data_IF_520168037389
#
_entry.id   IF_520168037389
#
_cell.length_a   1.000
_cell.length_b   1.000
_cell.length_c   1.000
_cell.angle_alpha   90.00
_cell.angle_beta   90.00
_cell.angle_gamma   90.00
#
_symmetry.space_group_name_H-M   'P 1'
#
loop_
_entity.id
_entity.type
_entity.pdbx_description
1 polymer ?
#
# COMPACT_ATOMS: atom_id res chain seq x y z
N UNK A 1 12.23 -66.00 2.54
CA UNK A 1 12.04 -64.57 3.64
C UNK A 1 12.96 -63.68 3.90
N UNK A 2 14.00 -63.88 3.42
CA UNK A 2 15.09 -62.73 3.56
C UNK A 2 15.21 -61.68 2.83
N UNK A 3 14.62 -61.53 1.43
CA UNK A 3 14.76 -60.31 0.30
C UNK A 3 13.82 -59.22 0.29
N UNK A 4 12.59 -59.88 1.51
CA UNK A 4 11.18 -58.76 1.00
C UNK A 4 11.76 -57.72 2.26
N UNK A 5 12.28 -58.13 3.58
CA UNK A 5 13.16 -56.87 4.35
C UNK A 5 13.92 -56.07 3.33
N UNK A 6 14.37 -56.01 2.81
CA UNK A 6 15.74 -55.30 2.39
C UNK A 6 15.32 -53.94 1.14
N UNK A 7 13.45 -54.67 0.42
CA UNK A 7 13.19 -53.45 -0.23
C UNK A 7 11.74 -52.41 0.29
N UNK A 8 11.53 -52.67 2.03
CA UNK A 8 10.69 -51.89 2.65
C UNK A 8 11.75 -51.17 2.77
N UNK A 9 12.90 -51.10 3.17
CA UNK A 9 13.80 -50.22 3.98
C UNK A 9 14.53 -48.63 2.98
N UNK A 10 14.40 -49.07 2.01
CA UNK A 10 14.47 -48.79 0.83
C UNK A 10 13.53 -47.33 0.41
N UNK A 11 12.41 -47.61 0.60
CA UNK A 11 11.07 -46.98 0.31
C UNK A 11 10.74 -45.62 1.63
N UNK A 12 11.28 -46.20 2.29
CA UNK A 12 10.85 -45.23 4.21
C UNK A 12 12.14 -43.63 3.85
N UNK A 13 12.86 -44.14 3.04
CA UNK A 13 14.28 -42.84 3.05
C UNK A 13 13.84 -42.11 1.71
N UNK A 14 12.42 -42.08 1.45
CA UNK A 14 12.25 -41.21 -0.09
C UNK A 14 10.93 -40.21 0.38
N UNK A 15 10.43 -40.04 1.65
CA UNK A 15 9.01 -39.33 2.08
C UNK A 15 9.31 -38.64 3.16
N UNK A 16 11.05 -38.37 3.90
CA UNK A 16 11.59 -37.78 4.42
C UNK A 16 12.04 -36.06 3.97
N UNK A 17 11.95 -36.41 2.42
CA UNK A 17 12.40 -34.83 1.80
C UNK A 17 11.47 -33.52 1.88
N UNK A 18 11.54 -33.20 3.14
CA UNK A 18 10.86 -31.93 3.59
C UNK A 18 10.43 -31.33 2.37
N UNK A 19 9.13 -30.33 2.76
CA UNK A 19 8.39 -29.22 2.64
C UNK A 19 10.01 -28.45 2.92
N UNK A 20 11.16 -27.93 2.24
CA UNK A 20 12.26 -26.75 1.92
C UNK A 20 10.75 -25.84 1.03
N UNK A 21 10.73 -25.05 2.54
CA UNK A 21 9.69 -23.69 1.54
C UNK A 21 11.03 -23.11 1.08
N UNK A 22 11.05 -22.83 -0.24
CA UNK A 22 11.47 -22.30 -1.02
C UNK A 22 11.64 -20.81 -0.87
N UNK A 23 12.74 -20.53 0.23
CA UNK A 23 12.77 -18.92 0.56
C UNK A 23 13.28 -18.49 -0.66
N UNK A 24 12.84 -17.25 -1.59
CA UNK A 24 13.36 -17.35 -2.77
C UNK A 24 14.66 -16.62 -2.51
N UNK A 25 15.47 -16.91 -3.68
CA UNK A 25 17.11 -16.56 -3.58
C UNK A 25 17.09 -14.99 -3.08
N UNK A 26 17.97 -15.28 -2.42
CA UNK A 26 18.64 -13.58 -2.23
C UNK A 26 18.96 -12.94 -3.48
N UNK A 27 18.24 -11.73 -3.46
CA UNK A 27 18.87 -11.08 -4.48
C UNK A 27 20.18 -10.80 -4.82
N UNK A 28 20.49 -11.57 -6.04
CA UNK A 28 22.14 -11.20 -6.51
C UNK A 28 22.69 -9.99 -6.25
N UNK A 29 23.69 -9.55 -5.89
CA UNK A 29 24.35 -8.50 -6.19
C UNK A 29 24.48 -7.73 -7.62
N UNK A 30 24.28 -8.47 -8.72
CA UNK A 30 24.61 -7.87 -9.94
C UNK A 30 22.92 -7.26 -9.82
N UNK A 31 21.71 -7.55 -9.35
CA UNK A 31 20.66 -6.93 -9.49
C UNK A 31 20.78 -5.07 -9.11
N UNK A 32 22.07 -4.75 -8.44
CA UNK A 32 22.23 -3.59 -7.89
C UNK A 32 23.13 -2.51 -8.44
N UNK A 33 23.10 -1.29 -8.27
CA UNK A 33 23.77 -0.50 -9.53
C UNK A 33 24.34 0.51 -8.45
N UNK A 34 24.65 0.56 -7.10
CA UNK A 34 25.58 1.10 -6.17
C UNK A 34 26.11 2.19 -6.67
N UNK A 35 26.65 2.13 -7.48
CA UNK A 35 27.85 2.90 -8.57
C UNK A 35 27.24 3.75 -9.07
N UNK A 36 26.54 4.02 -9.31
CA UNK A 36 25.82 5.03 -10.60
C UNK A 36 24.70 5.93 -9.44
N UNK A 37 24.73 5.23 -8.52
CA UNK A 37 23.32 6.53 -7.34
C UNK A 37 24.29 6.90 -5.96
N UNK A 38 25.93 6.64 -6.11
CA UNK A 38 26.35 7.26 -4.93
C UNK A 38 26.10 6.98 -3.64
N UNK A 39 26.22 7.94 -2.69
CA UNK A 39 26.04 7.48 -1.23
C UNK A 39 24.30 7.45 -0.75
N UNK A 40 24.28 6.20 -0.25
CA UNK A 40 22.89 6.34 0.31
C UNK A 40 22.05 7.23 1.04
N UNK A 41 21.10 7.92 1.77
CA UNK A 41 20.68 8.81 1.87
C UNK A 41 20.54 8.96 3.56
N UNK A 42 20.76 9.99 4.49
CA UNK A 42 21.33 10.11 5.83
C UNK A 42 19.90 9.16 6.72
N UNK A 43 19.10 9.68 5.64
CA UNK A 43 17.39 9.50 6.45
C UNK A 43 17.31 7.80 6.47
N UNK A 44 18.19 7.10 5.27
CA UNK A 44 17.84 5.21 5.33
C UNK A 44 18.92 5.32 6.27
N UNK A 45 20.05 5.83 6.62
CA UNK A 45 20.86 4.97 7.73
C UNK A 45 20.95 5.27 9.04
N UNK A 46 20.02 6.00 9.11
CA UNK A 46 19.58 6.33 10.77
C UNK A 46 18.13 6.18 10.91
N UNK A 47 17.43 5.34 9.66
CA UNK A 47 16.11 4.93 10.18
C UNK A 47 15.59 3.96 11.12
N UNK A 48 14.63 4.21 12.44
CA UNK A 48 14.22 4.10 13.15
C UNK A 48 12.53 4.28 13.14
N UNK A 49 12.08 3.13 12.59
CA UNK A 49 10.10 3.12 12.31
C UNK A 49 9.62 3.86 13.66
N UNK A 50 9.93 3.10 14.69
CA UNK A 50 9.16 2.76 15.86
C UNK A 50 9.76 3.19 16.79
N UNK A 51 10.73 4.75 16.85
CA UNK A 51 11.49 5.37 18.05
C UNK A 51 10.29 6.17 18.37
N UNK A 52 10.15 6.26 19.58
CA UNK A 52 9.19 7.55 20.28
C UNK A 52 9.45 8.44 20.46
N UNK A 53 9.19 9.96 19.67
CA UNK A 53 9.56 11.21 20.45
C UNK A 53 8.97 11.02 21.67
N UNK A 54 9.87 12.09 22.41
CA UNK A 54 9.23 13.00 23.69
C UNK A 54 7.58 12.99 23.79
N UNK A 55 6.97 13.71 22.75
CA UNK A 55 5.50 13.88 22.81
C UNK A 55 5.08 12.20 23.12
N UNK A 56 5.15 11.32 22.31
CA UNK A 56 5.06 10.41 21.96
C UNK A 56 5.11 9.18 23.67
N UNK A 57 6.73 9.78 24.07
CA UNK A 57 7.04 8.96 25.62
C UNK A 57 5.72 9.74 26.95
N UNK A 58 5.49 10.91 26.71
CA UNK A 58 4.69 11.96 27.59
C UNK A 58 2.90 11.09 26.65
N UNK A 59 2.59 11.65 26.25
CA UNK A 59 1.26 10.68 25.67
C UNK A 59 1.08 9.32 26.08
N UNK A 60 1.96 8.73 26.06
CA UNK A 60 2.07 7.05 26.75
C UNK A 60 1.77 7.05 27.97
N UNK A 61 3.03 7.75 28.95
CA UNK A 61 2.45 7.91 30.25
C UNK A 61 1.47 8.95 30.50
N UNK A 62 0.70 9.90 30.16
CA UNK A 62 -0.28 10.45 30.78
C UNK A 62 -1.64 10.02 30.54
N UNK A 63 -1.88 9.10 29.20
CA UNK A 63 -2.79 8.54 28.89
C UNK A 63 -2.83 7.28 28.61
N UNK A 64 -2.08 6.52 28.24
CA UNK A 64 -2.50 5.19 27.87
C UNK A 64 -2.03 4.36 28.75
N UNK A 65 -0.80 4.56 29.63
CA UNK A 65 -0.50 3.94 30.85
C UNK A 65 -1.47 4.06 32.06
N UNK A 66 -1.82 5.19 32.05
CA UNK A 66 -3.04 4.97 33.15
C UNK A 66 -4.21 4.87 33.55
N UNK A 67 -4.58 4.82 31.66
CA UNK A 67 -6.24 3.71 31.20
C UNK A 67 -6.10 2.48 31.48
N UNK A 68 -4.50 1.95 31.35
CA UNK A 68 -3.96 0.66 30.97
C UNK A 68 -4.27 -0.19 32.49
N UNK A 69 -4.24 0.92 33.47
CA UNK A 69 -4.26 0.60 35.04
C UNK A 69 -5.77 -0.09 35.25
N UNK A 70 -6.82 0.13 34.04
CA UNK A 70 -8.43 0.00 34.53
C UNK A 70 -8.98 -1.00 33.53
N UNK A 71 -8.23 -1.03 31.97
CA UNK A 71 -8.73 -1.54 30.97
C UNK A 71 -7.69 -2.65 30.44
N UNK A 72 -6.91 -2.64 30.97
CA UNK A 72 -5.13 -3.45 30.81
C UNK A 72 -4.32 -2.83 29.22
N UNK A 73 -3.42 -3.39 29.07
CA UNK A 73 -2.74 -2.32 27.77
C UNK A 73 -3.55 -2.80 26.60
N UNK A 74 -3.55 -3.77 26.15
CA UNK A 74 -4.56 -3.97 24.48
C UNK A 74 -5.27 -3.10 24.56
N UNK A 75 -6.40 -3.01 25.58
CA UNK A 75 -7.59 -2.13 25.42
C UNK A 75 -7.42 -1.04 24.92
N UNK A 76 -6.18 -0.55 26.10
CA UNK A 76 -6.34 1.09 26.54
C UNK A 76 -5.89 1.26 25.35
N UNK A 77 -4.18 0.83 24.27
CA UNK A 77 -4.06 1.05 23.88
C UNK A 77 -5.38 1.39 22.54
N UNK A 78 -5.83 0.37 22.38
CA UNK A 78 -6.79 0.57 21.06
C UNK A 78 -7.93 1.51 21.20
N UNK A 79 -8.15 1.84 22.20
CA UNK A 79 -9.04 2.93 22.75
C UNK A 79 -8.47 4.40 22.32
N UNK A 80 -7.27 4.56 23.08
CA UNK A 80 -6.36 5.56 22.71
C UNK A 80 -6.23 5.59 21.39
N UNK A 81 -5.75 5.05 20.43
CA UNK A 81 -5.42 4.99 18.95
C UNK A 81 -7.18 5.46 18.08
N UNK A 82 -7.89 4.99 18.89
CA UNK A 82 -9.41 4.91 17.94
C UNK A 82 -10.19 6.03 18.45
N UNK A 83 -10.05 6.07 19.47
CA UNK A 83 -10.98 7.28 20.22
C UNK A 83 -10.44 8.63 20.35
N UNK A 84 -8.78 8.69 21.12
CA UNK A 84 -8.29 9.88 21.63
C UNK A 84 -7.39 10.66 20.89
N UNK A 85 -7.17 9.51 20.14
CA UNK A 85 -5.63 10.11 19.21
C UNK A 85 -6.39 10.42 17.85
N UNK A 86 -6.61 11.72 17.78
CA UNK A 86 -6.76 12.13 16.00
C UNK A 86 -5.50 12.33 15.37
N UNK A 87 -5.93 11.11 14.10
CA UNK A 87 -5.39 11.42 13.27
C UNK A 87 -5.51 11.46 12.02
N UNK A 88 -5.38 12.26 10.83
CA UNK A 88 -6.31 12.97 9.60
C UNK A 88 -5.10 11.49 8.67
N UNK A 89 -6.27 10.86 7.55
CA UNK A 89 -5.91 9.88 6.92
C UNK A 89 -5.11 10.57 5.93
N UNK A 90 -4.00 10.44 5.24
CA UNK A 90 -2.94 10.75 4.69
C UNK A 90 -2.08 9.82 3.51
N UNK A 91 -2.91 9.39 2.49
CA UNK A 91 -1.92 8.68 1.52
C UNK A 91 -0.74 9.40 1.05
N UNK A 92 -0.25 10.15 0.58
CA UNK A 92 0.27 11.01 -0.12
C UNK A 92 1.71 10.70 0.64
N UNK A 93 2.32 10.97 2.04
CA UNK A 93 3.60 10.01 2.67
C UNK A 93 3.35 9.65 3.77
N UNK A 94 4.49 8.40 3.71
CA UNK A 94 4.78 7.51 4.37
C UNK A 94 5.52 8.15 5.34
N UNK A 95 5.05 7.61 6.48
CA UNK A 95 5.93 8.51 8.09
C UNK A 95 6.40 7.39 9.14
N UNK A 96 7.31 7.36 9.89
CA UNK A 96 7.73 6.79 11.28
C UNK A 96 6.66 7.42 12.18
N UNK A 97 6.64 6.65 13.26
CA UNK A 97 5.63 6.63 14.59
C UNK A 97 5.74 7.84 14.72
N UNK A 98 7.34 8.60 15.19
CA UNK A 98 7.41 9.92 15.14
C UNK A 98 6.82 11.49 14.70
N UNK A 99 7.00 10.83 13.34
CA UNK A 99 6.58 11.89 11.93
C UNK A 99 5.00 12.03 12.19
N UNK A 100 4.47 10.57 12.17
CA UNK A 100 2.99 10.40 12.26
C UNK A 100 2.19 10.87 12.96
N UNK A 101 2.91 11.15 14.33
CA UNK A 101 2.43 11.30 15.69
C UNK A 101 1.88 12.95 15.82
N UNK A 102 3.97 13.69 15.02
CA UNK A 102 3.67 14.88 15.20
C UNK A 102 2.92 15.93 13.88
N UNK A 103 2.94 14.52 12.88
CA UNK A 103 1.76 15.06 11.75
C UNK A 103 0.78 15.33 12.58
N UNK A 104 0.32 14.32 13.16
CA UNK A 104 -1.28 14.33 13.49
C UNK A 104 -2.25 13.84 12.22
N UNK A 105 -1.15 12.98 10.69
CA UNK A 105 -1.55 12.22 9.59
C UNK A 105 -0.70 11.28 9.32
N UNK A 106 -1.59 10.57 8.93
CA UNK A 106 -0.53 9.25 8.25
C UNK A 106 -1.52 8.12 7.23
N UNK A 107 -0.80 7.74 6.45
CA UNK A 107 -1.50 6.43 5.38
C UNK A 107 -1.55 5.19 6.30
N UNK A 108 -2.14 4.14 5.83
CA UNK A 108 -2.25 3.12 6.51
C UNK A 108 -1.12 2.24 7.30
N UNK A 109 -0.20 2.44 7.01
CA UNK A 109 1.17 2.09 6.88
C UNK A 109 1.99 2.22 8.16
N UNK A 110 1.51 3.94 8.04
CA UNK A 110 2.23 4.63 8.98
C UNK A 110 1.25 4.76 9.94
N UNK A 111 0.18 4.94 10.17
CA UNK A 111 -0.52 4.59 11.51
C UNK A 111 -0.49 2.78 12.00
N UNK A 112 -0.16 1.94 11.19
CA UNK A 112 0.54 0.91 12.03
C UNK A 112 1.76 0.74 12.67
N UNK A 113 2.50 1.37 11.80
CA UNK A 113 4.11 1.38 12.36
C UNK A 113 4.02 2.60 13.86
N UNK A 114 2.72 3.33 13.98
CA UNK A 114 2.73 4.27 15.08
C UNK A 114 1.90 3.44 16.78
N UNK A 115 0.78 2.86 16.04
CA UNK A 115 0.17 1.91 16.90
C UNK A 115 1.16 0.77 17.49
N UNK A 116 2.05 0.24 16.50
CA UNK A 116 3.52 -0.90 16.70
C UNK A 116 4.49 -0.28 17.91
N UNK A 117 5.03 1.23 17.35
CA UNK A 117 5.90 1.84 18.57
C UNK A 117 4.97 2.36 19.72
N UNK A 118 4.07 2.07 20.13
CA UNK A 118 3.33 2.22 21.11
C UNK A 118 2.91 0.59 21.87
N UNK A 119 2.64 -0.30 21.09
CA UNK A 119 2.62 -1.52 21.61
C UNK A 119 3.88 -1.84 21.91
N UNK A 120 5.00 -1.61 21.45
CA UNK A 120 6.60 -2.10 21.80
C UNK A 120 7.06 -1.75 23.04
N UNK A 121 6.49 -0.67 23.18
CA UNK A 121 6.66 -0.22 24.71
C UNK A 121 5.82 -0.51 25.96
N UNK A 122 4.45 -1.17 25.49
CA UNK A 122 3.84 -1.34 26.32
C UNK A 122 4.31 -3.52 26.72
N UNK A 123 5.01 -3.63 25.74
CA UNK A 123 5.14 -5.50 25.88
C UNK A 123 4.06 -5.83 25.38
N UNK A 124 3.25 -5.20 24.27
CA UNK A 124 1.48 -5.36 23.91
C UNK A 124 2.21 -6.75 22.75
N UNK A 125 2.09 -8.15 22.92
CA UNK A 125 2.18 -8.52 21.85
C UNK A 125 1.39 -8.39 20.62
N UNK A 126 1.92 -8.09 19.34
CA UNK A 126 1.31 -7.65 17.71
C UNK A 126 1.45 -8.96 17.08
N UNK A 127 0.49 -8.68 15.90
CA UNK A 127 0.75 -9.56 14.79
C UNK A 127 0.19 -8.56 13.52
N UNK A 128 1.19 -8.57 12.60
CA UNK A 128 0.91 -7.78 11.21
C UNK A 128 -0.18 -8.57 10.13
N UNK A 129 -0.73 -7.86 9.52
CA UNK A 129 -1.68 -8.75 8.71
C UNK A 129 -1.74 -8.08 7.37
N UNK A 130 -1.58 -8.54 6.13
CA UNK A 130 -1.71 -7.84 5.15
C UNK A 130 -3.24 -8.44 4.98
N UNK A 131 -4.02 -7.23 4.43
CA UNK A 131 -5.53 -7.45 3.81
C UNK A 131 -6.05 -8.05 2.41
N UNK A 132 -6.00 -9.15 2.10
CA UNK A 132 -6.31 -8.86 0.56
C UNK A 132 -7.94 -9.21 -0.11
N UNK A 133 -7.98 -7.95 -0.70
CA UNK A 133 -9.24 -7.54 -1.49
C UNK A 133 -8.70 -6.77 -2.65
N UNK A 134 -10.32 -6.18 -2.48
CA UNK A 134 -10.14 -5.36 -3.75
C UNK A 134 -9.47 -3.12 -3.38
N UNK A 135 -7.58 -3.69 -3.65
CA UNK A 135 -6.65 -3.15 -3.07
C UNK A 135 -7.38 -1.31 -3.62
N UNK A 136 -7.01 -0.51 -2.92
CA UNK A 136 -7.14 0.79 -3.17
C UNK A 136 -6.11 1.17 -4.19
N UNK A 137 -6.52 1.64 -5.15
CA UNK A 137 -5.72 2.00 -6.50
C UNK A 137 -5.58 3.68 -6.40
N UNK A 138 -4.66 3.97 -5.81
CA UNK A 138 -3.88 5.40 -6.20
C UNK A 138 -3.47 5.62 -7.08
N UNK A 139 -3.32 7.17 -7.88
CA UNK A 139 -2.25 7.54 -8.52
C UNK A 139 -1.61 8.71 -8.25
N UNK A 140 -0.15 8.93 -8.83
CA UNK A 140 0.47 10.32 -8.40
C UNK A 140 1.08 10.17 -9.57
N UNK A 141 0.88 11.50 -10.83
CA UNK A 141 1.36 11.21 -11.98
C UNK A 141 1.00 10.79 -12.40
N UNK A 142 2.04 9.82 -13.46
CA UNK A 142 2.32 8.80 -14.17
C UNK A 142 1.91 7.36 -13.44
N UNK A 143 2.37 7.30 -12.42
CA UNK A 143 2.13 6.07 -11.65
C UNK A 143 1.39 5.53 -10.59
N UNK A 144 1.09 4.21 -10.86
CA UNK A 144 -0.10 3.91 -10.52
C UNK A 144 0.15 2.89 -8.99
N UNK A 145 -0.78 2.89 -8.25
CA UNK A 145 -0.48 2.50 -7.11
C UNK A 145 -1.37 1.09 -6.42
N UNK A 146 -0.94 0.21 -6.80
CA UNK A 146 -2.07 -0.88 -5.54
C UNK A 146 -1.61 -0.70 -4.23
N UNK A 147 -2.18 -0.18 -3.32
CA UNK A 147 -1.92 0.06 -2.02
C UNK A 147 -2.34 -1.13 -1.49
N UNK A 148 -1.46 -1.97 -0.97
CA UNK A 148 -2.22 -3.05 -0.08
C UNK A 148 -2.51 -2.40 1.25
N UNK A 149 -3.41 -3.00 2.04
CA UNK A 149 -4.03 -2.41 2.92
C UNK A 149 -3.56 -3.35 4.43
N UNK A 150 -2.41 -2.68 5.28
CA UNK A 150 -2.63 -3.66 6.02
C UNK A 150 -2.67 -3.17 7.60
N UNK A 151 -3.07 -3.81 8.61
CA UNK A 151 -3.94 -3.89 9.81
C UNK A 151 -2.68 -4.93 10.93
N UNK A 152 -3.15 -4.25 12.45
CA UNK A 152 -2.58 -4.94 13.20
C UNK A 152 -3.24 -5.77 14.12
N UNK A 153 -3.03 -6.94 14.51
CA UNK A 153 -3.99 -7.58 15.83
C UNK A 153 -2.79 -7.25 17.27
N UNK A 154 -3.72 -6.49 18.26
CA UNK A 154 -3.51 -6.40 19.22
C UNK A 154 -3.17 -8.04 20.12
N UNK A 155 -2.66 -8.77 20.63
CA UNK A 155 -3.27 -10.13 21.13
C UNK A 155 -3.25 -9.41 22.62
N UNK A 156 -4.60 -10.11 23.52
CA UNK A 156 -4.75 -9.99 24.73
C UNK A 156 -3.46 -10.29 25.70
N UNK A 157 -3.15 -9.89 26.45
CA UNK A 157 -1.64 -10.26 27.53
C UNK A 157 -2.17 -11.30 28.22
N UNK A 158 -1.43 -12.34 28.10
CA UNK A 158 -2.00 -13.61 29.17
C UNK A 158 -1.72 -13.16 30.32
N UNK A 159 -2.65 -12.88 30.68
CA UNK A 159 -2.48 -13.10 32.13
C UNK A 159 -2.21 -14.01 32.94
N UNK A 160 -1.25 -14.40 33.81
CA UNK A 160 -0.83 -15.51 34.44
C UNK A 160 -1.85 -16.78 34.72
N UNK A 161 -1.57 -17.52 33.86
CA UNK A 161 -1.71 -19.03 34.73
C UNK A 161 -3.38 -19.27 34.58
N UNK A 162 -4.41 -18.48 34.20
CA UNK A 162 -5.83 -19.12 33.68
C UNK A 162 -5.84 -19.28 31.83
N UNK A 163 -6.10 -20.40 31.90
CA UNK A 163 -6.53 -20.77 30.49
C UNK A 163 -7.79 -21.26 30.41
N UNK A 164 -8.71 -20.38 30.64
CA UNK A 164 -10.42 -20.50 30.51
C UNK A 164 -10.00 -20.78 28.66
N UNK A 165 -10.58 -22.00 28.54
CA UNK A 165 -10.17 -22.51 26.65
C UNK A 165 -10.71 -22.14 25.82
N UNK A 166 -11.53 -20.94 25.92
CA UNK A 166 -11.15 -19.83 24.49
C UNK A 166 -10.23 -18.49 24.54
N UNK A 167 -9.65 -18.80 23.95
CA UNK A 167 -8.55 -17.38 23.25
C UNK A 167 -9.23 -16.48 23.17
N UNK A 168 -9.20 -15.38 23.77
CA UNK A 168 -9.79 -14.06 23.53
C UNK A 168 -9.60 -13.41 22.00
N UNK A 169 -10.37 -13.50 21.02
CA UNK A 169 -9.81 -13.00 19.55
C UNK A 169 -9.63 -11.55 19.67
N UNK A 170 -7.83 -11.56 19.29
CA UNK A 170 -7.10 -10.05 19.54
C UNK A 170 -8.03 -8.87 19.05
N UNK A 171 -7.60 -7.73 18.98
CA UNK A 171 -8.15 -6.45 18.99
C UNK A 171 -7.56 -6.10 17.76
N UNK A 172 -8.26 -6.18 16.79
CA UNK A 172 -7.92 -5.48 15.50
C UNK A 172 -8.00 -4.26 14.96
N UNK A 173 -6.86 -3.43 14.72
CA UNK A 173 -6.82 -2.37 14.47
C UNK A 173 -6.54 -1.92 13.10
N UNK A 174 -7.75 -1.90 12.32
CA UNK A 174 -7.51 -0.92 11.17
C UNK A 174 -7.92 0.12 10.95
N UNK A 175 -6.90 1.19 10.18
CA UNK A 175 -7.17 2.55 10.18
C UNK A 175 -7.37 3.03 8.51
N UNK A 176 -8.28 2.00 7.90
CA UNK A 176 -9.22 1.87 6.71
C UNK A 176 -9.66 2.98 6.48
N UNK A 177 -10.09 3.91 6.07
CA UNK A 177 -11.34 5.05 5.88
C UNK A 177 -12.45 4.52 5.71
N UNK A 178 -13.27 4.00 6.85
CA UNK A 178 -14.62 3.40 6.88
C UNK A 178 -15.17 2.54 6.15
N UNK A 179 -15.36 1.72 5.77
CA UNK A 179 -15.58 1.00 4.53
C UNK A 179 -15.83 -0.58 4.74
N UNK A 180 -17.26 -0.77 4.35
CA UNK A 180 -17.68 -2.38 5.22
C UNK A 180 -16.81 -3.46 4.72
N UNK A 181 -15.38 -3.66 5.60
CA UNK A 181 -14.39 -4.71 5.61
C UNK A 181 -15.19 -5.65 6.57
N UNK A 182 -16.03 -6.45 6.29
CA UNK A 182 -16.38 -7.30 7.16
C UNK A 182 -15.90 -8.40 7.30
N UNK A 183 -15.18 -8.93 6.21
CA UNK A 183 -14.50 -10.47 5.57
C UNK A 183 -13.47 -10.83 4.68
N UNK A 184 -12.10 -10.03 4.73
CA UNK A 184 -11.33 -9.88 3.97
C UNK A 184 -10.42 -11.17 4.52
N UNK A 185 -9.91 -11.76 3.37
CA UNK A 185 -8.74 -13.07 3.42
C UNK A 185 -7.93 -12.36 3.73
N UNK A 186 -7.24 -12.29 5.67
CA UNK A 186 -5.83 -11.82 5.52
C UNK A 186 -5.12 -12.54 5.89
N UNK A 187 -3.68 -12.11 5.24
CA UNK A 187 -2.21 -13.20 5.77
C UNK A 187 -1.01 -12.33 6.39
N UNK A 188 -1.07 -13.47 7.89
CA UNK A 188 -0.21 -12.45 8.57
C UNK A 188 1.58 -12.78 7.95
N UNK A 189 1.61 -11.38 8.25
CA UNK A 189 3.37 -11.06 7.82
C UNK A 189 4.18 -10.59 8.61
N UNK A 190 5.31 -10.74 8.46
CA UNK A 190 6.53 -10.59 9.41
C UNK A 190 7.20 -9.08 9.73
N UNK A 191 6.91 -8.66 10.81
CA UNK A 191 7.62 -6.59 10.93
C UNK A 191 8.77 -6.32 9.85
N UNK A 192 9.42 -7.43 9.43
CA UNK A 192 10.33 -7.00 8.64
C UNK A 192 9.90 -6.32 7.02
N UNK A 193 8.64 -7.55 6.62
CA UNK A 193 7.88 -6.99 5.57
C UNK A 193 7.47 -5.42 5.66
N UNK A 194 6.77 -5.27 6.85
CA UNK A 194 6.34 -3.44 7.23
C UNK A 194 7.39 -2.83 6.67
N UNK A 195 9.10 -3.07 7.60
CA UNK A 195 9.53 -2.16 7.18
C UNK A 195 10.42 -2.17 5.59
N UNK A 196 9.91 -3.42 5.11
CA UNK A 196 10.40 -3.14 3.36
C UNK A 196 9.10 -2.17 2.98
N UNK A 197 7.70 -2.12 3.57
CA UNK A 197 6.73 -1.71 2.51
C UNK A 197 6.90 -0.48 2.89
N UNK A 198 7.18 0.43 4.27
CA UNK A 198 7.82 1.55 4.24
C UNK A 198 8.65 2.20 3.60
N UNK A 199 10.05 1.27 3.24
CA UNK A 199 11.01 1.61 2.69
C UNK A 199 10.79 1.59 0.66
N UNK A 200 9.92 0.61 0.15
CA UNK A 200 9.17 1.14 -0.69
C UNK A 200 8.11 1.78 -1.18
N UNK A 201 7.57 2.12 -0.45
CA UNK A 201 6.87 3.37 -0.33
C UNK A 201 7.49 5.01 -0.37
N UNK A 202 8.70 4.98 0.69
CA UNK A 202 9.68 6.13 0.35
C UNK A 202 10.47 6.18 -1.10
N UNK A 203 10.46 4.97 -1.62
CA UNK A 203 11.36 5.26 -3.05
C UNK A 203 10.31 5.31 -3.93
N UNK A 204 8.85 4.97 -3.98
CA UNK A 204 7.69 5.58 -4.85
C UNK A 204 7.47 7.01 -4.90
N UNK A 205 7.72 7.77 -3.58
CA UNK A 205 7.72 8.89 -3.13
C UNK A 205 8.95 9.90 -3.43
N UNK A 206 9.86 9.19 -3.56
CA UNK A 206 11.24 10.08 -4.02
C UNK A 206 11.08 10.48 -4.90
N UNK A 207 10.90 8.98 -6.13
CA UNK A 207 10.48 8.88 -7.61
C UNK A 207 9.61 9.65 -8.05
N UNK A 208 8.44 10.04 -7.35
CA UNK A 208 7.26 11.06 -8.04
C UNK A 208 8.13 12.19 -7.93
N UNK A 209 8.66 12.47 -6.98
CA UNK A 209 9.44 14.01 -6.36
C UNK A 209 10.87 14.01 -7.92
N UNK A 210 10.90 13.11 -8.38
CA UNK A 210 11.94 13.36 -9.89
C UNK A 210 13.86 12.86 -9.20
N UNK A 211 13.86 12.22 -7.66
CA UNK A 211 14.93 11.91 -6.66
C UNK A 211 14.73 10.11 -7.01
N UNK A 212 15.77 10.39 -8.59
CA UNK A 212 15.65 8.35 -8.36
C UNK A 212 17.13 8.23 -7.78
N UNK A 213 18.02 9.00 -7.70
CA UNK A 213 19.04 8.31 -6.94
C UNK A 213 18.38 7.92 -5.44
N UNK A 214 17.39 9.05 -4.78
CA UNK A 214 17.05 8.20 -4.05
C UNK A 214 16.21 7.16 -3.28
N UNK A 215 15.32 7.06 -5.01
CA UNK A 215 14.17 6.30 -4.84
C UNK A 215 14.74 4.83 -5.23
N UNK A 216 16.22 4.73 -5.62
CA UNK A 216 17.09 3.80 -5.39
C UNK A 216 17.58 3.12 -4.37
N UNK A 217 18.21 4.17 -3.66
CA UNK A 217 18.05 3.43 -2.54
C UNK A 217 17.49 2.85 -1.10
N UNK A 218 16.64 3.44 -1.23
CA UNK A 218 15.22 2.96 -0.81
C UNK A 218 14.27 1.77 -1.38
N UNK A 219 14.64 1.42 -2.49
CA UNK A 219 13.70 0.57 -3.22
C UNK A 219 15.15 -0.69 -3.06
N UNK A 220 15.92 -0.80 -3.06
CA UNK A 220 17.41 -1.37 -3.00
C UNK A 220 17.28 -2.04 -1.24
N UNK A 221 17.14 -1.14 -0.11
CA UNK A 221 17.20 -1.06 0.82
C UNK A 221 15.79 -2.00 1.98
N UNK A 222 14.15 -1.83 0.82
CA UNK A 222 13.40 -2.56 0.58
C UNK A 222 13.70 -4.13 0.24
N UNK A 223 14.03 -4.51 -1.04
CA UNK A 223 14.46 -5.87 -1.26
C UNK A 223 15.86 -6.61 -0.56
N UNK A 224 16.11 -5.65 0.26
CA UNK A 224 17.12 -6.52 1.24
C UNK A 224 16.93 -7.00 2.63
N UNK A 225 15.65 -6.07 2.88
CA UNK A 225 14.79 -6.12 4.04
C UNK A 225 13.93 -7.47 4.26
N UNK A 226 13.34 -7.22 2.87
CA UNK A 226 12.28 -8.01 2.64
C UNK A 226 12.02 -8.08 0.98
N UNK A 227 12.44 -9.21 0.40
CA UNK A 227 11.93 -9.24 -0.99
C UNK A 227 10.68 -9.52 -1.39
N UNK A 228 9.65 -8.34 -1.82
CA UNK A 228 8.37 -9.00 -2.81
C UNK A 228 8.07 -8.03 -3.80
N UNK A 229 7.38 -8.23 -4.31
CA UNK A 229 7.01 -8.22 -5.96
C UNK A 229 6.74 -6.61 -6.01
N UNK A 230 6.14 -5.75 -4.95
CA UNK A 230 6.15 -4.75 -5.70
C UNK A 230 7.18 -3.84 -5.17
N UNK A 231 8.08 -4.37 -4.73
CA UNK A 231 9.33 -3.70 -4.35
C UNK A 231 10.65 -4.12 -5.69
N UNK A 232 10.55 -4.65 -6.04
CA UNK A 232 11.22 -4.89 -7.69
C UNK A 232 9.92 -4.48 -8.88
N UNK A 233 8.77 -3.89 -8.99
CA UNK A 233 8.20 -3.32 -9.48
C UNK A 233 9.35 -1.95 -9.68
N UNK A 234 9.03 -1.37 -8.50
CA UNK A 234 9.54 -0.05 -7.81
C UNK A 234 11.03 0.01 -8.34
N UNK A 235 11.99 -0.83 -8.16
CA UNK A 235 13.25 -0.55 -8.56
C UNK A 235 13.30 -0.64 -10.32
N UNK A 236 12.26 -1.36 -10.49
CA UNK A 236 12.22 -1.73 -12.65
C UNK A 236 11.83 -0.20 -12.88
N UNK A 237 10.91 0.08 -12.43
CA UNK A 237 10.67 1.78 -12.79
C UNK A 237 11.76 2.80 -12.55
N UNK A 238 12.45 2.74 -11.31
CA UNK A 238 13.57 3.06 -11.20
C UNK A 238 14.88 3.66 -12.23
N UNK A 239 15.00 1.82 -12.36
CA UNK A 239 15.64 2.02 -13.41
C UNK A 239 15.22 2.46 -14.94
N UNK A 240 14.26 1.87 -15.26
CA UNK A 240 13.37 2.70 -16.57
C UNK A 240 13.77 4.13 -16.64
N UNK A 241 13.95 4.88 -15.83
CA UNK A 241 13.70 6.33 -15.72
C UNK A 241 15.39 6.58 -15.69
N UNK A 242 16.07 5.64 -15.53
CA UNK A 242 17.43 5.87 -15.86
C UNK A 242 18.07 5.96 -16.60
N UNK A 243 17.18 5.45 -17.71
CA UNK A 243 17.14 4.39 -18.59
C UNK A 243 18.49 3.40 -19.04
N UNK A 244 18.36 2.39 -17.70
CA UNK A 244 19.20 1.48 -17.65
C UNK A 244 17.60 0.47 -17.83
N UNK A 245 17.98 -0.33 -19.35
CA UNK A 245 16.45 -1.62 -19.09
C UNK A 245 17.20 -2.69 -18.90
N UNK A 246 17.91 -3.11 -19.33
CA UNK A 246 18.28 -4.30 -18.72
C UNK A 246 18.25 -4.50 -17.62
N UNK A 247 18.78 -3.36 -16.64
CA UNK A 247 18.39 -4.08 -14.67
C UNK A 247 16.77 -3.41 -14.86
N UNK A 248 16.40 -2.75 -15.30
CA UNK A 248 15.26 -2.30 -15.63
C UNK A 248 14.13 -3.93 -15.84
N UNK A 249 14.77 -4.36 -16.86
CA UNK A 249 13.47 -5.60 -17.40
C UNK A 249 14.02 -6.78 -16.31
N UNK A 250 15.03 -6.97 -15.82
CA UNK A 250 15.61 -7.72 -14.67
C UNK A 250 14.76 -7.61 -13.36
N UNK A 251 14.55 -6.91 -13.05
CA UNK A 251 13.95 -6.43 -11.73
C UNK A 251 12.32 -6.41 -12.02
N UNK A 252 11.96 -6.23 -13.27
CA UNK A 252 10.25 -6.75 -13.60
C UNK A 252 10.07 -7.79 -13.00
N UNK A 253 10.80 -8.73 -14.44
CA UNK A 253 10.43 -10.26 -14.08
C UNK A 253 10.77 -10.83 -12.96
N UNK A 254 12.29 -10.24 -11.65
CA UNK A 254 12.10 -10.69 -10.69
C UNK A 254 10.66 -10.56 -9.86
N UNK A 255 10.04 -9.14 -9.86
CA UNK A 255 9.18 -9.15 -9.18
C UNK A 255 7.55 -10.36 -9.89
N UNK A 256 7.95 -9.94 -11.38
CA UNK A 256 6.70 -11.42 -11.81
C UNK A 256 7.04 -12.74 -11.21
N UNK A 257 8.26 -13.08 -11.38
CA UNK A 257 8.54 -14.42 -10.88
C UNK A 257 7.48 -14.43 -9.39
N UNK A 258 7.82 -13.43 -8.60
CA UNK A 258 6.97 -13.53 -7.39
C UNK A 258 5.39 -13.18 -7.30
N UNK A 259 5.20 -12.43 -8.53
CA UNK A 259 3.45 -12.39 -8.79
C UNK A 259 3.57 -12.28 -9.99
N UNK A 260 3.12 -13.90 -10.17
CA UNK A 260 2.90 -13.92 -11.93
C UNK A 260 1.74 -13.38 -12.67
N UNK A 261 0.92 -13.62 -11.82
CA UNK A 261 -0.41 -12.50 -12.10
C UNK A 261 -0.32 -11.10 -12.02
N UNK A 262 0.71 -10.15 -11.34
CA UNK A 262 0.55 -8.75 -10.84
C UNK A 262 0.25 -8.01 -12.22
N UNK A 263 -0.82 -7.54 -12.92
CA UNK A 263 -1.14 -6.83 -13.58
C UNK A 263 -0.25 -5.35 -14.08
N UNK A 264 0.21 -4.77 -13.00
CA UNK A 264 1.24 -3.51 -12.81
C UNK A 264 2.82 -3.94 -13.08
N UNK A 265 3.06 -5.22 -12.69
CA UNK A 265 4.31 -6.14 -13.09
C UNK A 265 4.49 -5.99 -14.42
N UNK A 266 3.36 -6.62 -14.91
CA UNK A 266 2.62 -6.85 -16.61
C UNK A 266 2.76 -5.58 -17.72
N UNK A 267 2.25 -4.52 -17.13
CA UNK A 267 2.13 -3.33 -17.48
C UNK A 267 3.39 -2.37 -17.86
N UNK A 268 4.37 -2.41 -16.55
CA UNK A 268 5.50 -1.84 -16.58
C UNK A 268 6.56 -2.70 -17.57
N UNK A 269 6.34 -3.52 -17.70
CA UNK A 269 7.21 -4.76 -18.53
C UNK A 269 6.86 -4.44 -19.68
N UNK A 270 5.79 -4.44 -20.17
CA UNK A 270 5.30 -4.54 -21.49
C UNK A 270 5.46 -3.36 -22.03
N UNK A 271 5.39 -2.08 -20.86
CA UNK A 271 5.78 -0.21 -21.50
C UNK A 271 7.21 -0.66 -21.75
N UNK A 272 8.41 -1.04 -20.99
CA UNK A 272 9.69 -1.50 -21.10
C UNK A 272 10.20 -1.81 -22.50
N UNK A 273 9.27 -2.46 -22.93
CA UNK A 273 9.30 -3.33 -24.09
C UNK A 273 9.23 -3.07 -25.46
N UNK A 274 7.82 -2.02 -25.06
CA UNK A 274 7.18 -0.86 -26.08
C UNK A 274 8.63 -0.05 -26.31
N UNK A 275 9.00 0.83 -25.62
CA UNK A 275 10.02 1.57 -25.34
C UNK A 275 11.55 1.06 -26.15
N UNK A 276 12.29 0.00 -25.68
CA UNK A 276 13.11 -0.68 -26.54
C UNK A 276 12.94 -1.63 -28.01
N UNK A 277 11.65 -1.11 -28.17
CA UNK A 277 11.11 -1.30 -29.23
C UNK A 277 11.03 -3.03 -29.62
N UNK A 278 11.14 -3.75 -28.60
CA UNK A 278 11.04 -5.21 -28.63
C UNK A 278 9.04 -5.74 -28.56
N UNK A 279 8.58 -4.95 -29.53
CA UNK A 279 6.98 -4.67 -29.96
C UNK A 279 6.27 -6.29 -29.73
N UNK A 280 6.99 -7.80 -30.53
CA UNK A 280 6.78 -8.89 -29.65
C UNK A 280 6.73 -9.64 -28.81
N UNK A 281 7.33 -9.10 -27.75
CA UNK A 281 7.60 -9.06 -26.08
C UNK A 281 6.55 -8.47 -25.53
N UNK A 282 6.36 -6.81 -26.08
CA UNK A 282 5.00 -6.14 -25.66
C UNK A 282 4.00 -6.77 -25.39
N UNK A 283 3.51 -7.28 -27.18
CA UNK A 283 2.31 -8.06 -27.35
C UNK A 283 1.82 -9.23 -26.94
N UNK A 284 2.75 -10.01 -26.33
CA UNK A 284 2.88 -11.25 -25.60
C UNK A 284 2.05 -10.89 -24.48
N UNK A 285 2.98 -10.22 -23.86
CA UNK A 285 2.46 -9.35 -22.27
C UNK A 285 0.72 -8.74 -22.03
N UNK A 286 0.75 -8.02 -23.19
CA UNK A 286 -0.45 -7.43 -23.70
C UNK A 286 -1.78 -8.40 -23.11
N UNK A 287 -1.10 -9.54 -24.34
CA UNK A 287 -2.38 -10.43 -24.41
C UNK A 287 -2.31 -11.44 -23.25
N UNK A 288 -1.33 -11.67 -22.32
CA UNK A 288 -1.72 -12.30 -21.34
C UNK A 288 -2.41 -11.16 -20.07
N UNK A 289 -2.12 -9.94 -20.08
CA UNK A 289 -3.15 -9.28 -19.22
C UNK A 289 -4.46 -9.20 -19.85
N UNK A 290 -4.58 -9.07 -20.94
CA UNK A 290 -6.27 -8.98 -21.84
C UNK A 290 -7.06 -10.34 -21.55
N UNK A 291 -6.27 -11.53 -21.03
CA UNK A 291 -6.47 -13.15 -20.67
C UNK A 291 -7.07 -12.57 -19.17
N UNK A 292 -6.22 -12.28 -18.27
CA UNK A 292 -6.72 -12.30 -16.91
C UNK A 292 -8.22 -11.30 -16.65
N UNK A 293 -8.19 -10.86 -18.26
CA UNK A 293 -10.12 -9.91 -17.47
C UNK A 293 -9.12 -8.96 -16.25
N UNK A 294 -8.19 -8.59 -16.32
CA UNK A 294 -7.56 -7.63 -15.27
C UNK A 294 -8.09 -6.18 -15.59
N UNK A 295 -9.10 -5.34 -14.51
CA UNK A 295 -9.43 -4.38 -14.49
C UNK A 295 -7.80 -3.32 -14.88
N UNK A 296 -7.73 -2.61 -15.80
CA UNK A 296 -6.97 -1.42 -15.94
C UNK A 296 -7.22 -0.43 -14.93
N UNK A 297 -6.60 -0.11 -13.49
CA UNK A 297 -7.28 1.14 -12.85
C UNK A 297 -7.02 2.26 -13.92
N UNK A 298 -7.70 3.65 -13.89
CA UNK A 298 -8.18 5.07 -14.44
C UNK A 298 -8.41 4.67 -15.63
N UNK A 299 -8.57 3.35 -15.88
CA UNK A 299 -8.31 3.69 -17.66
C UNK A 299 -9.40 3.83 -18.63
N UNK A 300 -10.41 4.10 -17.67
CA UNK A 300 -12.01 4.65 -18.31
C UNK A 300 -12.05 5.61 -17.94
N UNK A 301 -11.25 6.39 -16.82
CA UNK A 301 -11.09 8.15 -16.22
C UNK A 301 -10.33 8.61 -17.08
N UNK A 302 -8.97 8.18 -18.06
CA UNK A 302 -8.22 8.79 -18.75
C UNK A 302 -8.76 8.71 -20.40
N UNK A 303 -9.62 7.85 -20.48
CA UNK A 303 -10.54 7.76 -22.10
C UNK A 303 -11.53 9.11 -21.29
N UNK A 304 -12.16 9.30 -20.32
CA UNK A 304 -13.10 10.23 -20.22
C UNK A 304 -12.66 11.79 -19.92
N UNK A 305 -11.19 12.02 -19.65
CA UNK A 305 -10.68 12.65 -19.64
C UNK A 305 -10.08 13.24 -21.37
N UNK A 306 -9.91 12.44 -21.81
CA UNK A 306 -9.88 12.81 -23.37
C UNK A 306 -11.04 13.39 -23.98
N UNK A 307 -12.00 12.44 -23.30
CA UNK A 307 -13.67 13.22 -24.11
C UNK A 307 -13.81 14.70 -23.66
N UNK A 308 -13.74 14.78 -22.44
CA UNK A 308 -13.70 16.24 -21.97
C UNK A 308 -12.95 17.32 -22.67
N UNK A 309 -11.90 16.73 -22.81
CA UNK A 309 -10.79 17.52 -23.68
C UNK A 309 -11.04 17.47 -25.43
N UNK A 310 -12.51 16.88 -25.63
CA UNK A 310 -12.55 17.25 -27.09
C UNK A 310 -13.98 17.59 -26.93
N UNK A 311 -14.61 17.71 -26.18
CA UNK A 311 -15.89 18.60 -25.23
C UNK A 311 -17.25 17.72 -25.59
N UNK A 312 -16.90 15.86 -25.72
CA UNK A 312 -17.77 15.25 -25.57
C UNK A 312 -18.08 14.95 -23.64
N UNK A 313 -18.64 16.01 -23.05
CA UNK A 313 -18.82 16.11 -22.21
C UNK A 313 -20.09 14.44 -21.40
N UNK A 314 -20.54 14.20 -22.52
CA UNK A 314 -21.84 13.08 -22.12
C UNK A 314 -20.97 11.89 -22.19
N UNK A 315 -20.15 11.48 -23.32
CA UNK A 315 -19.48 10.74 -23.25
C UNK A 315 -18.02 10.85 -22.51
N UNK A 316 -17.64 11.33 -22.06
CA UNK A 316 -16.79 11.59 -20.28
C UNK A 316 -17.57 11.00 -19.19
N UNK A 317 -19.26 11.48 -18.95
CA UNK A 317 -19.71 11.08 -17.87
C UNK A 317 -19.91 9.51 -18.15
N UNK A 318 -20.27 9.69 -18.50
CA UNK A 318 -20.51 7.64 -19.63
C UNK A 318 -18.98 6.78 -18.92
N UNK A 319 -18.09 7.07 -19.42
CA UNK A 319 -16.69 6.73 -18.85
C UNK A 319 -16.36 6.97 -17.27
N UNK A 320 -16.90 8.04 -16.69
CA UNK A 320 -16.28 8.32 -15.16
C UNK A 320 -17.63 7.15 -14.66
N UNK A 321 -18.72 7.02 -14.94
CA UNK A 321 -19.51 6.40 -14.39
C UNK A 321 -19.17 5.20 -14.69
N UNK A 322 -18.70 4.51 -15.35
CA UNK A 322 -17.91 3.34 -15.69
C UNK A 322 -16.75 2.63 -15.01
N UNK A 323 -15.45 4.12 -14.56
CA UNK A 323 -15.01 3.61 -13.83
C UNK A 323 -14.71 3.52 -12.46
N UNK A 324 -16.53 4.75 -12.09
CA UNK A 324 -16.61 4.03 -10.60
C UNK A 324 -17.33 3.09 -9.99
N UNK A 325 -17.46 2.29 -11.12
CA UNK A 325 -18.13 0.87 -10.94
C UNK A 325 -16.77 -0.03 -10.58
N UNK A 326 -16.09 0.23 -11.00
CA UNK A 326 -14.90 -0.73 -10.40
C UNK A 326 -13.95 -0.15 -8.90
N UNK A 327 -13.89 1.35 -9.32
CA UNK A 327 -13.31 1.71 -8.05
C UNK A 327 -14.37 3.17 -7.40
N UNK A 328 -15.48 2.25 -6.85
CA UNK A 328 -16.65 3.18 -6.23
C UNK A 328 -16.03 4.26 -5.16
N UNK A 329 -14.66 4.18 -4.91
CA UNK A 329 -14.26 5.33 -3.57
C UNK A 329 -12.77 5.69 -3.90
N UNK A 330 -13.05 6.25 -5.07
CA UNK A 330 -11.66 6.70 -5.63
C UNK A 330 -12.28 8.31 -5.76
N UNK A 331 -11.71 9.28 -4.93
CA UNK A 331 -12.10 10.62 -5.45
C UNK A 331 -11.90 11.54 -6.00
N UNK A 332 -11.23 10.96 -7.14
CA UNK A 332 -10.39 11.38 -8.33
C UNK A 332 -11.46 11.50 -9.11
N UNK A 333 -11.89 10.13 -9.52
CA UNK A 333 -13.34 10.05 -10.04
C UNK A 333 -14.25 10.40 -9.73
N UNK A 334 -14.63 10.39 -8.24
CA UNK A 334 -16.01 11.40 -8.00
C UNK A 334 -15.60 12.88 -8.62
N UNK A 335 -14.26 13.34 -8.70
CA UNK A 335 -14.05 14.94 -8.80
C UNK A 335 -14.53 14.91 -10.10
N UNK A 336 -14.08 14.03 -11.59
CA UNK A 336 -13.77 14.43 -12.48
C UNK A 336 -15.89 13.99 -13.05
N UNK A 337 -16.35 13.64 -12.19
CA UNK A 337 -17.91 13.12 -12.37
C UNK A 337 -18.55 14.85 -11.90
N UNK A 338 -18.57 15.00 -10.65
CA UNK A 338 -18.76 16.45 -10.16
C UNK A 338 -18.57 17.94 -11.76
N UNK A 339 -17.41 17.68 -11.77
CA UNK A 339 -17.03 18.33 -12.76
C UNK A 339 -17.64 18.30 -14.38
N UNK A 340 -18.07 17.50 -14.68
CA UNK A 340 -18.82 16.94 -16.08
C UNK A 340 -19.74 17.09 -15.85
N UNK A 341 -21.00 16.86 -14.42
CA UNK A 341 -21.88 16.92 -13.85
C UNK A 341 -22.15 19.19 -13.95
N UNK A 342 -21.50 19.86 -13.39
CA UNK A 342 -21.21 21.25 -13.65
C UNK A 342 -21.23 21.26 -15.18
N UNK A 343 -20.60 20.80 -15.73
CA UNK A 343 -20.34 21.42 -17.63
C UNK A 343 -22.27 21.35 -17.99
N UNK A 344 -22.65 20.10 -17.08
CA UNK A 344 -24.00 19.58 -17.97
C UNK A 344 -25.14 20.67 -17.27
N UNK A 345 -24.80 21.44 -16.36
CA UNK A 345 -25.48 22.36 -15.81
C UNK A 345 -25.92 21.48 -14.33
N UNK A 346 -25.72 20.18 -13.96
CA UNK A 346 -26.15 19.70 -12.98
C UNK A 346 -25.87 20.00 -11.74
N UNK A 347 -26.14 21.09 -11.10
CA UNK A 347 -25.19 21.58 -9.91
C UNK A 347 -25.80 20.59 -8.94
N UNK A 348 -26.47 20.09 -9.08
CA UNK A 348 -26.75 19.38 -7.42
C UNK A 348 -26.09 17.44 -7.49
N UNK A 349 -25.66 16.88 -8.48
CA UNK A 349 -25.37 16.02 -9.05
C UNK A 349 -23.55 16.25 -9.25
N UNK A 350 -23.45 17.44 -9.36
CA UNK A 350 -21.58 17.96 -9.39
C UNK A 350 -21.69 18.59 -7.58
N UNK A 351 -22.40 19.15 -6.80
CA UNK A 351 -22.78 18.95 -5.34
C UNK A 351 -22.21 17.91 -4.26
N UNK A 352 -23.19 16.91 -4.63
CA UNK A 352 -22.97 15.70 -4.10
C UNK A 352 -21.46 14.55 -4.48
N UNK A 353 -21.49 14.86 -6.08
CA UNK A 353 -19.95 13.77 -5.85
C UNK A 353 -18.86 14.71 -5.49
N UNK A 354 -18.98 16.19 -5.62
CA UNK A 354 -17.69 16.90 -4.35
C UNK A 354 -17.61 16.84 -3.43
N UNK A 355 -18.49 16.63 -2.38
CA UNK A 355 -18.80 16.11 -1.57
C UNK A 355 -18.10 14.50 -1.17
N UNK A 356 -18.59 13.64 -2.03
CA UNK A 356 -17.96 12.69 -2.05
C UNK A 356 -16.54 12.39 -2.24
N UNK A 357 -16.08 13.02 -3.07
CA UNK A 357 -14.31 13.32 -3.52
C UNK A 357 -13.60 13.45 -2.37
N UNK A 358 -13.91 14.85 -1.67
CA UNK A 358 -14.02 15.52 -0.18
C UNK A 358 -13.61 14.46 0.52
N UNK A 359 -15.36 14.01 1.19
CA UNK A 359 -14.90 13.08 2.03
C UNK A 359 -14.09 11.45 2.07
N UNK A 360 -13.98 10.91 0.73
CA UNK A 360 -12.77 10.12 0.00
C UNK A 360 -11.68 10.53 -0.24
N UNK A 361 -11.45 11.76 -0.41
CA UNK A 361 -9.89 12.19 -0.39
C UNK A 361 -8.92 11.38 0.63
N UNK A 362 -7.71 10.89 0.21
CA UNK A 362 -6.80 10.51 0.74
C UNK A 362 -5.27 11.11 1.33
N UNK A 363 -5.31 12.11 0.80
CA UNK A 363 -4.53 13.26 0.66
C UNK A 363 -5.23 14.70 1.52
N UNK A 364 -4.04 15.49 2.33
CA UNK A 364 -4.91 16.69 2.80
C UNK A 364 -4.92 17.85 1.59
N UNK A 365 -4.42 18.22 0.95
CA UNK A 365 -4.16 19.23 -0.25
C UNK A 365 -5.42 18.57 -1.18
N UNK A 366 -5.64 17.82 -1.52
CA UNK A 366 -6.75 17.11 -2.64
C UNK A 366 -8.07 17.52 -1.46
N UNK A 367 -8.53 17.43 -0.71
CA UNK A 367 -9.62 17.39 0.25
C UNK A 367 -9.71 18.43 -0.01
N UNK A 368 -8.94 19.56 0.78
CA UNK A 368 -9.05 21.10 0.55
C UNK A 368 -9.08 22.20 -0.60
N UNK A 369 -8.86 21.42 -1.82
CA UNK A 369 -9.11 21.89 -2.92
C UNK A 369 -10.53 21.73 -3.45
N UNK A 370 -11.13 20.23 -2.97
CA UNK A 370 -12.23 19.74 -3.04
C UNK A 370 -13.61 20.40 -2.33
N UNK A 371 -12.58 20.65 -0.70
CA UNK A 371 -13.90 21.68 -0.23
C UNK A 371 -13.72 23.25 -0.74
N UNK A 372 -12.82 23.74 -1.30
CA UNK A 372 -13.11 24.97 -1.67
C UNK A 372 -14.10 25.30 -2.79
N UNK A 373 -14.06 23.75 -3.64
CA UNK A 373 -14.82 24.05 -5.17
C UNK A 373 -16.19 23.92 -4.53
N UNK A 374 -16.30 23.10 -3.48
CA UNK A 374 -17.88 22.76 -3.07
C UNK A 374 -18.53 24.03 -2.50
N UNK A 375 -17.47 24.64 -1.60
CA UNK A 375 -17.96 25.82 -1.38
C UNK A 375 -18.06 26.93 -2.44
N UNK A 376 -17.24 27.30 -3.00
CA UNK A 376 -17.65 27.86 -4.50
C UNK A 376 -19.44 27.61 -5.27
N UNK A 377 -19.47 26.21 -4.90
CA UNK A 377 -20.83 25.94 -5.88
C UNK A 377 -22.25 26.29 -5.22
N UNK A 378 -21.81 26.01 -4.00
CA UNK A 378 -23.20 26.16 -3.35
C UNK A 378 -22.96 28.06 -2.95
N UNK A 379 -21.93 28.73 -3.02
CA UNK A 379 -22.45 29.89 -2.89
C UNK A 379 -22.94 30.48 -4.00
N UNK A 380 -22.66 29.68 -5.41
CA UNK A 380 -23.50 30.18 -6.30
C UNK A 380 -24.94 30.18 -6.62
N UNK A 381 -25.36 28.78 -5.87
CA UNK A 381 -26.74 28.17 -6.07
C UNK A 381 -27.36 29.59 -4.93
N UNK A 382 -26.72 30.03 -4.35
CA UNK A 382 -28.09 30.87 -3.22
C UNK A 382 -27.86 32.53 -3.65
N UNK A 383 -27.15 32.94 -5.34
CA UNK A 383 -27.50 34.03 -5.61
C UNK A 383 -28.35 33.84 -6.94
#
# INVERSE_FOLDING_TARGET
>A
MKNAVKFLAAIALVLLGGCSAFAPPAASDALFADERYGEPPAALQQLDLFALSPAMEAYLQDHIRKRAVILGHSRALFTSLTEDLRVDYDAAVTRTASETFTAGAGNCLSLVILASAFAKQLDIPLRYQLVHGEGAWTRTGDLVFLNGHVNIVLDPHRRYGLTTGASEPGLVIDFAPARGVLSHDTEEVPERLIVAMFMNNRAAETLVAGDARQAYWWARASIRTAAFASAYNTLGVVYRRSGDFDRAETALQRGLALAPRDPQLMNNLAGLYEQTQRLADAARLRARLARLDAYQPFQFLDAGYRAMAAGDVNGAMALYRRELRHIPYSAEVHYAIAVASARLGDARDAEQHLGEAMRLSTNLRDRDIYAGKLQRLQALQLN
#
